data_IF_365058419968
#
_entry.id   IF_365058419968
#
_cell.length_a   1.000
_cell.length_b   1.000
_cell.length_c   1.000
_cell.angle_alpha   90.00
_cell.angle_beta   90.00
_cell.angle_gamma   90.00
#
_symmetry.space_group_name_H-M   'P 1'
#
loop_
_entity.id
_entity.type
_entity.pdbx_description
1 polymer ?
#
# COMPACT_ATOMS: atom_id res chain seq x y z
N UNK A 1 -3.78 7.96 -3.72
CA UNK A 1 -2.47 7.49 -4.53
C UNK A 1 -2.16 8.87 -5.14
N UNK A 2 -3.36 10.05 -5.71
CA UNK A 2 -3.07 10.84 -6.41
C UNK A 2 -2.03 11.62 -6.25
N UNK A 3 -1.97 11.75 -4.80
CA UNK A 3 -0.31 12.84 -4.25
C UNK A 3 0.94 12.12 -4.66
N UNK A 4 1.13 10.99 -5.55
CA UNK A 4 2.06 10.37 -5.86
C UNK A 4 1.46 10.07 -7.44
N UNK A 5 0.99 10.84 -8.35
CA UNK A 5 0.68 11.07 -9.76
C UNK A 5 -0.33 9.89 -10.05
N UNK A 6 -1.25 8.80 -9.32
CA UNK A 6 -1.49 8.00 -9.62
C UNK A 6 -2.90 8.08 -9.42
N UNK A 7 -4.13 8.52 -11.17
CA UNK A 7 -4.89 8.19 -10.77
C UNK A 7 -6.23 7.94 -11.22
N UNK A 8 -7.07 7.72 -11.04
CA UNK A 8 -8.28 6.88 -11.74
C UNK A 8 -8.42 6.76 -13.06
N UNK A 9 -7.83 5.47 -13.61
CA UNK A 9 -8.17 5.23 -14.95
C UNK A 9 -6.33 5.03 -15.05
N UNK A 10 -5.60 5.44 -14.59
CA UNK A 10 -4.36 5.24 -15.08
C UNK A 10 -4.02 3.81 -14.75
N UNK A 11 -3.11 3.04 -15.27
CA UNK A 11 -2.65 1.58 -15.73
C UNK A 11 -1.25 1.71 -14.88
N UNK A 12 -1.11 1.14 -14.29
CA UNK A 12 0.29 0.12 -13.71
C UNK A 12 0.88 -0.78 -13.88
N UNK A 13 1.95 -0.73 -14.24
CA UNK A 13 3.18 -1.60 -14.43
C UNK A 13 3.85 -2.43 -13.17
N UNK A 14 3.74 -3.66 -12.77
CA UNK A 14 4.25 -4.13 -11.80
C UNK A 14 5.07 -5.33 -11.98
N UNK A 15 6.16 -5.06 -11.61
CA UNK A 15 7.31 -6.07 -11.45
C UNK A 15 7.27 -7.33 -10.30
N UNK A 16 7.21 -8.26 -10.71
CA UNK A 16 6.61 -9.63 -9.80
C UNK A 16 7.64 -10.15 -9.33
N UNK A 17 8.68 -10.27 -9.95
CA UNK A 17 10.40 -10.42 -9.33
C UNK A 17 10.82 -9.80 -8.53
N UNK A 18 10.21 -8.58 -8.14
CA UNK A 18 10.85 -7.73 -6.60
C UNK A 18 10.48 -7.90 -5.16
N UNK A 19 10.84 -8.23 -4.54
CA UNK A 19 10.50 -8.41 -3.08
C UNK A 19 10.64 -6.29 -2.49
N UNK A 20 8.93 -6.07 -2.14
CA UNK A 20 9.08 -4.43 -2.25
C UNK A 20 10.04 -4.27 -0.51
N UNK A 21 10.32 -3.07 -0.94
CA UNK A 21 10.81 -2.64 0.83
C UNK A 21 9.99 -1.13 1.12
N UNK A 22 10.80 -1.04 1.90
CA UNK A 22 10.05 0.44 2.80
C UNK A 22 10.10 1.62 1.60
N UNK A 23 8.91 2.56 1.74
CA UNK A 23 8.96 3.56 0.75
C UNK A 23 8.30 3.29 -0.71
N UNK A 24 8.30 1.78 -1.18
CA UNK A 24 7.94 1.47 -2.06
C UNK A 24 6.10 1.31 -2.28
N UNK A 25 5.81 1.82 -4.06
CA UNK A 25 4.01 1.83 -4.26
C UNK A 25 4.10 0.06 -4.75
N UNK A 26 3.55 -0.22 -4.05
CA UNK A 26 3.29 -1.77 -4.04
C UNK A 26 1.57 -1.87 -4.76
N UNK A 27 1.54 -3.02 -5.27
CA UNK A 27 0.16 -3.96 -5.14
C UNK A 27 -0.28 -4.90 -4.42
N UNK A 28 -0.93 -4.94 -3.50
CA UNK A 28 -0.60 -5.47 -2.31
C UNK A 28 -2.38 -6.58 -2.78
N UNK A 29 -2.75 -7.35 -2.24
CA UNK A 29 -4.16 -8.10 -1.39
C UNK A 29 -3.84 -7.77 -0.12
N UNK A 30 -5.67 -7.81 0.41
CA UNK A 30 -5.66 -7.98 1.88
C UNK A 30 -7.06 -8.02 1.71
N UNK A 31 -7.28 -8.74 2.90
CA UNK A 31 -9.08 -9.05 2.86
C UNK A 31 -9.71 -9.71 1.48
N UNK A 32 -8.60 -10.23 0.44
CA UNK A 32 -9.10 -10.46 -0.27
C UNK A 32 -9.06 -9.62 -1.58
N UNK A 33 -8.84 -8.25 -1.17
CA UNK A 33 -8.86 -6.99 -2.06
C UNK A 33 -8.05 -6.11 -2.70
N UNK A 34 -7.94 -6.08 -3.64
CA UNK A 34 -6.56 -5.56 -4.16
C UNK A 34 -6.21 -4.23 -4.23
N UNK A 35 -5.26 -3.48 -3.54
CA UNK A 35 -5.46 -1.95 -3.16
C UNK A 35 -2.88 -1.69 -3.33
N UNK A 36 -3.64 -0.39 -3.86
CA UNK A 36 -2.38 -0.01 -4.23
C UNK A 36 -1.63 0.79 -3.41
N UNK A 37 -0.88 0.90 -2.51
CA UNK A 37 -0.09 2.02 -1.34
C UNK A 37 0.91 1.67 -1.12
N UNK A 38 1.38 2.69 -0.53
CA UNK A 38 3.17 2.86 0.09
C UNK A 38 3.03 1.80 1.11
N UNK A 39 4.53 0.56 1.26
CA UNK A 39 4.56 -0.23 1.47
C UNK A 39 5.45 0.65 2.56
N UNK A 40 5.08 0.37 4.19
CA UNK A 40 5.77 1.45 5.47
C UNK A 40 5.59 0.05 6.47
N UNK A 41 6.95 0.99 7.79
CA UNK A 41 6.24 0.52 8.86
C UNK A 41 5.79 1.37 10.09
N UNK A 42 5.07 0.94 10.94
CA UNK A 42 4.56 1.60 12.03
C UNK A 42 4.95 1.72 13.10
N UNK A 43 4.63 1.80 14.04
CA UNK A 43 4.99 1.67 15.98
C UNK A 43 4.94 0.22 15.94
N UNK A 44 6.62 0.26 16.50
CA UNK A 44 6.71 -0.86 17.09
C UNK A 44 7.51 -1.93 15.46
N UNK A 45 7.40 -1.29 14.66
CA UNK A 45 7.80 -1.47 13.17
C UNK A 45 6.69 -2.76 12.28
N UNK A 46 5.46 -2.35 12.60
CA UNK A 46 4.66 -2.72 12.64
C UNK A 46 4.41 -2.53 11.21
N UNK A 47 4.38 -3.92 10.16
CA UNK A 47 4.09 -3.47 9.22
C UNK A 47 2.33 -2.85 8.43
N UNK A 48 2.55 -1.86 7.56
CA UNK A 48 1.35 -0.94 6.85
C UNK A 48 1.57 -0.58 5.69
N UNK A 49 0.22 -0.44 4.74
CA UNK A 49 -0.16 0.10 3.89
C UNK A 49 -0.58 1.88 3.68
N UNK A 50 -0.09 2.74 3.22
CA UNK A 50 -0.55 3.95 3.59
C UNK A 50 -0.97 4.61 2.18
N UNK A 51 -1.82 5.32 2.21
CA UNK A 51 -2.67 5.97 1.65
C UNK A 51 -1.71 7.43 1.01
N UNK A 52 -1.21 7.77 -0.28
CA UNK A 52 -0.79 8.55 -0.63
C UNK A 52 -1.59 9.29 -1.31
N UNK A 53 -2.61 10.34 -0.39
CA UNK A 53 -4.11 10.86 -0.49
C UNK A 53 -3.90 12.20 1.18
N UNK A 54 -3.74 13.44 0.77
CA UNK A 54 -3.81 14.19 1.49
C UNK A 54 -4.80 14.88 2.42
N UNK A 55 -5.74 14.39 1.43
CA UNK A 55 -7.30 15.02 1.67
C UNK A 55 -8.22 14.71 3.34
N UNK A 56 -7.04 13.29 3.92
CA UNK A 56 -7.46 12.89 5.22
C UNK A 56 -8.71 11.97 4.90
N UNK A 57 -9.28 11.69 3.97
CA UNK A 57 -10.42 10.30 3.92
C UNK A 57 -10.37 9.09 3.78
N UNK A 58 -8.64 8.96 3.97
CA UNK A 58 -7.70 7.52 3.93
C UNK A 58 -6.98 7.42 4.96
N UNK A 59 -7.43 6.09 5.53
CA UNK A 59 -6.48 5.53 6.85
C UNK A 59 -5.48 4.71 6.56
N UNK A 60 -4.06 4.47 7.43
CA UNK A 60 -3.34 3.41 6.95
C UNK A 60 -3.81 1.99 7.28
N UNK A 61 -3.74 1.08 6.24
CA UNK A 61 -4.23 -0.16 6.80
C UNK A 61 -2.94 -0.90 7.44
N UNK A 62 -3.23 -1.45 8.59
CA UNK A 62 -2.28 -2.24 9.41
C UNK A 62 -1.97 -3.64 8.83
N UNK A 63 -1.36 -4.19 8.31
CA UNK A 63 -1.18 -5.61 8.24
C UNK A 63 -1.08 -6.80 9.59
N UNK A 64 -1.95 -7.66 9.40
CA UNK A 64 -1.80 -8.19 10.61
C UNK A 64 -1.44 -9.99 9.97
N UNK A 65 -0.59 -10.52 10.59
CA UNK A 65 -0.58 -12.02 10.25
C UNK A 65 -2.16 -12.58 10.80
N UNK A 66 -2.00 -13.11 9.34
CA UNK A 66 -3.78 -14.40 9.39
C UNK A 66 -3.74 -15.27 10.86
N UNK A 67 -4.16 -15.15 11.98
CA UNK A 67 -4.03 -15.74 12.82
C UNK A 67 -4.47 -17.39 12.07
N UNK A 68 -4.16 -18.71 12.41
CA UNK A 68 -4.41 -19.93 11.92
C UNK A 68 -5.51 -20.31 11.99
#
# INVERSE_FOLDING_TARGET
MIDVGLMLGDKVIVDRSKSPVIGDIVLAVVDREFTIKIYDLGVNKMPRLVPANSTGTYRPIYIRPETP
#
